data_IF_166034366587
#
_entry.id   IF_166034366587
#
_cell.length_a   1.000
_cell.length_b   1.000
_cell.length_c   1.000
_cell.angle_alpha   90.00
_cell.angle_beta   90.00
_cell.angle_gamma   90.00
#
_symmetry.space_group_name_H-M   'P 1'
#
loop_
_entity.id
_entity.type
_entity.pdbx_description
1 polymer ?
#
# COMPACT_ATOMS: atom_id res chain seq x y z
N UNK A 1 -9.84 23.11 1.94
CA UNK A 1 -10.21 22.04 2.54
C UNK A 1 -8.61 21.21 2.16
N UNK A 2 -7.62 20.37 2.95
CA UNK A 2 -6.49 19.65 3.07
C UNK A 2 -7.47 18.53 2.83
N UNK A 3 -7.03 17.39 1.70
CA UNK A 3 -7.76 16.23 1.39
C UNK A 3 -6.41 15.38 2.14
N UNK A 4 -7.34 14.69 3.02
CA UNK A 4 -6.09 13.37 3.92
C UNK A 4 -5.86 12.77 2.96
N UNK A 5 -5.01 12.02 2.91
CA UNK A 5 -4.07 10.67 2.22
C UNK A 5 -5.07 9.52 2.78
N UNK A 6 -5.55 9.58 4.13
CA UNK A 6 -6.33 8.03 4.27
C UNK A 6 -8.01 8.18 3.92
N UNK A 7 -8.29 9.61 3.74
CA UNK A 7 -9.30 10.16 3.25
C UNK A 7 -9.44 9.30 2.26
N UNK A 8 -8.86 9.97 1.07
CA UNK A 8 -8.49 9.45 -0.33
C UNK A 8 -8.58 8.01 -0.48
N UNK A 9 -7.35 7.34 0.63
CA UNK A 9 -7.16 5.75 0.58
C UNK A 9 -8.48 5.44 0.47
N UNK A 10 -9.05 5.34 1.99
CA UNK A 10 -10.55 4.66 2.11
C UNK A 10 -11.75 4.95 0.83
N UNK A 11 -11.68 5.98 0.16
CA UNK A 11 -12.58 6.15 -0.87
C UNK A 11 -11.96 5.62 -2.18
N UNK A 12 -10.49 4.88 -2.31
CA UNK A 12 -10.28 4.00 -3.62
C UNK A 12 -10.67 2.35 -2.65
N UNK A 13 -10.44 2.49 -2.01
CA UNK A 13 -11.08 0.67 -1.60
C UNK A 13 -12.86 0.98 -0.98
N UNK A 14 -13.49 1.67 -1.00
CA UNK A 14 -14.82 1.76 -0.82
C UNK A 14 -15.62 1.28 -2.49
N UNK A 15 -15.01 2.65 -3.07
CA UNK A 15 -15.56 2.85 -4.58
C UNK A 15 -15.14 1.15 -5.32
N UNK A 16 -14.38 0.16 -4.88
CA UNK A 16 -13.86 -1.07 -5.44
C UNK A 16 -13.08 -0.63 -6.48
N UNK A 17 -11.91 0.70 -6.27
CA UNK A 17 -10.86 0.93 -7.49
C UNK A 17 -9.93 0.05 -7.19
N UNK A 18 -9.27 -0.74 -6.44
CA UNK A 18 -8.16 -1.99 -5.68
C UNK A 18 -8.39 -2.88 -6.13
N UNK A 19 -7.34 -3.03 -7.33
CA UNK A 19 -7.55 -4.70 -7.67
C UNK A 19 -6.18 -5.47 -7.50
N UNK A 20 -6.39 -6.23 -5.97
CA UNK A 20 -4.89 -6.69 -5.61
C UNK A 20 -4.47 -8.19 -7.00
N UNK A 21 -3.61 -8.18 -7.35
CA UNK A 21 -3.05 -9.42 -7.95
C UNK A 21 -2.20 -10.17 -7.55
N UNK A 22 -1.55 -10.26 -6.38
CA UNK A 22 -1.28 -10.76 -5.57
C UNK A 22 -0.30 -10.07 -4.22
N UNK A 23 -0.46 -10.55 -3.49
CA UNK A 23 -0.40 -10.53 -2.21
C UNK A 23 0.24 -11.52 -1.23
N UNK A 24 1.57 -11.46 -0.84
CA UNK A 24 2.30 -12.76 -0.33
C UNK A 24 2.67 -11.61 1.26
N UNK A 25 1.96 -12.40 2.56
CA UNK A 25 2.70 -11.87 3.60
C UNK A 25 3.86 -12.30 4.23
N UNK A 26 4.47 -10.84 4.34
CA UNK A 26 6.16 -10.73 5.16
C UNK A 26 5.61 -12.11 5.96
N UNK A 27 6.90 -13.09 5.82
CA UNK A 27 6.66 -14.03 7.17
C UNK A 27 7.68 -14.12 7.99
N UNK A 28 7.67 -14.05 8.89
CA UNK A 28 9.16 -13.41 10.29
C UNK A 28 9.99 -14.71 10.27
N UNK A 29 9.81 -16.18 9.31
CA UNK A 29 10.35 -16.76 9.42
C UNK A 29 11.60 -16.55 8.35
N UNK A 30 11.10 -16.06 7.59
CA UNK A 30 12.60 -15.91 6.09
C UNK A 30 12.59 -14.75 6.16
N UNK A 31 12.30 -13.71 7.09
CA UNK A 31 13.51 -12.28 6.41
C UNK A 31 12.41 -11.69 5.69
N UNK A 32 11.48 -12.13 4.93
CA UNK A 32 11.26 -11.76 3.34
C UNK A 32 10.18 -10.77 3.67
N UNK A 33 10.68 -9.73 3.04
CA UNK A 33 9.74 -8.41 3.12
C UNK A 33 8.03 -8.77 2.25
N UNK A 34 7.06 -8.89 2.56
CA UNK A 34 6.26 -9.05 1.99
C UNK A 34 6.07 -8.67 0.78
N UNK A 35 5.56 -9.61 -0.34
CA UNK A 35 5.41 -8.87 -1.88
C UNK A 35 3.66 -8.41 -1.45
N UNK A 36 3.45 -7.46 -2.72
CA UNK A 36 2.58 -6.97 -2.77
C UNK A 36 2.36 -6.71 -4.48
N UNK A 37 1.76 -7.18 -5.15
CA UNK A 37 1.34 -5.90 -6.42
C UNK A 37 0.26 -6.09 -6.56
N UNK A 38 -0.51 -4.47 -7.02
CA UNK A 38 -1.98 -4.20 -7.05
C UNK A 38 -1.57 -3.00 -8.16
N UNK A 39 -3.64 -2.77 -8.48
CA UNK A 39 -3.86 -1.91 -9.48
C UNK A 39 -4.93 -0.93 -8.83
N UNK A 40 -4.37 0.18 -9.11
CA UNK A 40 -5.33 1.24 -8.46
C UNK A 40 -6.08 1.86 -9.57
N UNK A 41 -7.22 1.96 -9.93
CA UNK A 41 -7.86 2.62 -10.77
C UNK A 41 -8.46 3.92 -10.29
N UNK A 42 -7.51 4.76 -11.19
CA UNK A 42 -7.66 6.54 -10.93
C UNK A 42 -8.96 6.83 -11.77
N UNK A 43 -9.53 8.28 -11.95
CA UNK A 43 -10.23 8.95 -12.52
C UNK A 43 -10.07 8.46 -14.27
N UNK A 44 -8.83 9.27 -14.64
CA UNK A 44 -8.14 8.40 -15.40
C UNK A 44 -7.36 7.59 -16.19
N UNK A 45 -6.51 6.64 -15.16
CA UNK A 45 -5.14 6.20 -15.07
C UNK A 45 -5.36 5.63 -14.21
N UNK A 46 -4.99 3.89 -14.34
CA UNK A 46 -4.49 2.75 -13.69
C UNK A 46 -3.36 3.11 -13.17
N UNK A 47 -3.34 3.02 -11.59
CA UNK A 47 -1.62 3.14 -10.89
C UNK A 47 -1.25 1.94 -10.67
N UNK A 48 -0.16 1.61 -10.97
CA UNK A 48 0.06 0.47 -10.18
C UNK A 48 1.33 0.11 -9.11
N UNK A 49 0.87 -0.68 -7.83
CA UNK A 49 1.45 -0.13 -6.74
C UNK A 49 2.06 -1.54 -6.34
N UNK A 50 3.49 -1.72 -5.85
CA UNK A 50 4.23 -2.64 -5.56
C UNK A 50 4.35 -2.58 -3.71
N UNK A 51 4.47 -3.62 -3.64
CA UNK A 51 5.69 -4.03 -2.09
C UNK A 51 6.90 -4.71 -2.17
N UNK A 52 7.65 -4.61 -2.00
CA UNK A 52 8.80 -5.15 -2.10
C UNK A 52 10.03 -4.67 -1.04
N UNK A 53 11.23 -5.46 -1.49
CA UNK A 53 12.58 -5.19 -0.24
C UNK A 53 12.70 -3.73 0.23
N UNK A 54 12.68 -2.87 -1.00
CA UNK A 54 12.83 -1.16 -0.65
C UNK A 54 11.61 -0.63 -0.04
N UNK A 55 10.59 -1.15 -0.18
CA UNK A 55 8.99 -0.95 0.41
C UNK A 55 8.48 -0.40 -0.74
N UNK A 56 7.01 0.46 -0.19
CA UNK A 56 6.39 0.90 -1.20
C UNK A 56 6.50 1.59 -2.37
N UNK A 57 6.08 1.19 -3.42
CA UNK A 57 6.50 2.27 -4.82
C UNK A 57 4.70 2.50 -5.54
N UNK A 58 4.69 3.29 -5.84
CA UNK A 58 3.79 3.45 -6.79
C UNK A 58 3.81 4.15 -8.13
N UNK A 59 3.55 3.70 -9.37
CA UNK A 59 3.90 4.68 -9.95
C UNK A 59 2.90 5.79 -10.64
N UNK A 60 2.66 6.15 -9.95
CA UNK A 60 1.96 7.42 -9.56
C UNK A 60 3.40 8.69 -8.88
N UNK A 61 3.63 9.71 -9.51
CA UNK A 61 3.99 11.14 -9.63
C UNK A 61 4.72 11.26 -8.20
N UNK A 62 3.86 11.06 -6.79
CA UNK A 62 3.84 11.95 -5.72
C UNK A 62 4.45 10.65 -4.68
N UNK A 63 6.17 11.45 -4.49
CA UNK A 63 6.97 10.72 -4.07
C UNK A 63 6.54 10.12 -2.37
N UNK A 64 6.04 10.43 -1.62
CA UNK A 64 6.14 10.41 -0.33
C UNK A 64 4.73 10.32 0.37
N UNK A 65 3.96 10.29 -0.25
CA UNK A 65 2.34 10.18 0.46
C UNK A 65 1.22 9.48 -0.61
N UNK A 66 1.63 8.91 -1.13
CA UNK A 66 0.62 8.43 -2.59
C UNK A 66 -0.65 7.78 -1.73
N UNK A 67 -2.09 8.55 -2.28
CA UNK A 67 -3.51 7.30 -1.49
C UNK A 67 -3.74 6.28 -1.84
N UNK A 68 -2.78 5.86 -3.27
CA UNK A 68 -3.26 4.48 -3.75
C UNK A 68 -2.23 3.26 -3.00
N UNK A 69 -0.94 3.67 -2.74
CA UNK A 69 -0.02 3.34 -1.66
C UNK A 69 -1.11 2.51 -0.57
N UNK A 70 -1.20 3.37 0.28
CA UNK A 70 -2.34 3.33 1.57
C UNK A 70 -3.75 2.50 1.47
N UNK A 71 -4.18 2.87 0.19
CA UNK A 71 -5.74 2.11 -0.38
C UNK A 71 -5.12 0.35 -0.28
N UNK A 72 -4.15 0.55 -1.01
CA UNK A 72 -3.49 -1.03 -1.12
C UNK A 72 -3.76 -1.76 0.09
N UNK A 73 -1.81 -0.60 1.02
CA UNK A 73 -1.97 -1.39 2.23
C UNK A 73 -3.27 -1.34 3.51
N UNK A 74 -4.43 -0.79 3.10
CA UNK A 74 -5.44 -0.86 3.92
C UNK A 74 -6.10 -2.05 3.39
N UNK A 75 -5.97 -2.29 1.78
CA UNK A 75 -6.77 -4.22 2.06
C UNK A 75 -6.31 -5.15 1.97
N UNK A 76 -4.71 -5.15 2.01
CA UNK A 76 -3.64 -6.24 1.91
C UNK A 76 -3.33 -6.14 3.80
N UNK A 77 -3.36 -5.41 4.24
CA UNK A 77 -3.48 -5.49 5.43
C UNK A 77 -1.92 -5.38 5.75
N UNK A 78 -1.05 -5.21 5.21
CA UNK A 78 0.32 -4.95 4.55
C UNK A 78 0.13 -3.44 5.64
N UNK A 79 -0.02 -3.38 7.46
CA UNK A 79 0.18 -2.01 7.86
C UNK A 79 1.34 -1.79 7.20
N UNK A 80 2.16 -0.84 6.73
CA UNK A 80 3.58 -0.21 6.75
C UNK A 80 4.44 -0.74 7.30
N UNK A 81 5.81 -1.09 7.76
CA UNK A 81 7.16 -1.74 8.57
C UNK A 81 7.55 -0.46 9.11
N UNK A 82 6.48 0.23 9.75
CA UNK A 82 6.67 1.09 10.67
C UNK A 82 5.79 0.66 12.22
N UNK A 83 6.05 -1.17 12.26
CA UNK A 83 5.45 -1.65 13.69
C UNK A 83 6.82 -2.57 13.26
N UNK A 84 8.13 -2.20 13.75
CA UNK A 84 8.92 -2.20 15.11
C UNK A 84 9.85 -1.82 15.35
N UNK A 85 10.53 -0.87 15.37
CA UNK A 85 11.58 -0.23 16.11
C UNK A 85 11.19 -0.23 18.12
N UNK A 86 11.24 -1.24 18.52
CA UNK A 86 11.05 -0.85 20.04
C UNK A 86 9.81 -1.71 20.95
N UNK A 87 10.12 -3.06 20.82
CA UNK A 87 10.02 -3.17 22.43
C UNK A 87 10.91 -4.92 22.75
N UNK A 88 11.96 -4.78 23.05
CA UNK A 88 13.11 -5.46 23.82
C UNK A 88 12.48 -5.92 24.94
N UNK A 89 12.36 -6.76 26.27
CA UNK A 89 12.85 -6.60 27.44
C UNK A 89 14.17 -7.64 27.62
#
# INVERSE_FOLDING_TARGET
>A
MAVDVRSLACSYVRNGNVAVVSATPADDADRQAGHVIAYVHGQSRTYQVTLGRRGWSCTCEEANSCPHAAAVQLVTGHDGLARKSGESG
#
